data_IF_111628748219
#
_entry.id   IF_111628748219
#
_cell.length_a   1.000
_cell.length_b   1.000
_cell.length_c   1.000
_cell.angle_alpha   90.00
_cell.angle_beta   90.00
_cell.angle_gamma   90.00
#
_symmetry.space_group_name_H-M   'P 1'
#
loop_
_entity.id
_entity.type
_entity.pdbx_description
1 polymer ?
#
# COMPACT_ATOMS: atom_id res chain seq x y z
N UNK A 1 1.71 -7.79 -13.40
CA UNK A 1 2.54 -8.53 -12.30
C UNK A 1 1.82 -8.32 -11.39
N UNK A 2 1.74 -9.67 -10.41
CA UNK A 2 1.26 -9.87 -9.04
C UNK A 2 2.15 -9.46 -7.73
N UNK A 3 2.30 -8.52 -6.96
CA UNK A 3 2.90 -8.43 -5.59
C UNK A 3 2.35 -9.76 -4.96
N UNK A 4 3.79 -9.85 -4.74
CA UNK A 4 3.78 -11.13 -3.63
C UNK A 4 4.50 -11.15 -2.33
N UNK A 5 4.57 -9.80 -2.05
CA UNK A 5 5.92 -9.41 -0.95
C UNK A 5 6.85 -8.61 -1.75
N UNK A 6 7.94 -8.46 -0.45
CA UNK A 6 9.73 -8.31 -0.91
C UNK A 6 10.48 -8.51 0.09
N UNK A 7 11.47 -8.56 0.21
CA UNK A 7 12.86 -8.65 1.38
C UNK A 7 12.51 -8.40 2.20
N UNK A 8 12.08 -7.37 2.19
CA UNK A 8 11.60 -6.48 3.48
C UNK A 8 9.86 -6.19 3.89
N UNK A 9 8.79 -7.25 3.31
CA UNK A 9 7.78 -6.94 3.26
C UNK A 9 7.24 -8.42 3.43
N UNK A 10 6.73 -8.98 4.51
CA UNK A 10 5.84 -10.28 4.50
C UNK A 10 4.58 -10.02 4.20
N UNK A 11 4.00 -10.44 2.76
CA UNK A 11 2.31 -10.40 2.91
C UNK A 11 1.36 -11.50 2.98
N UNK A 12 0.35 -11.74 3.50
CA UNK A 12 -0.37 -12.79 3.86
C UNK A 12 -1.08 -13.24 2.69
N UNK A 13 -1.27 -14.05 2.15
CA UNK A 13 -2.20 -14.52 1.28
C UNK A 13 -3.46 -13.77 0.88
N UNK A 14 -4.54 -13.42 1.79
CA UNK A 14 -5.30 -12.49 1.59
C UNK A 14 -4.90 -11.10 1.37
N UNK A 15 -4.10 -10.50 2.06
CA UNK A 15 -3.45 -9.30 1.42
C UNK A 15 -2.95 -8.81 0.55
N UNK A 16 -2.22 -10.11 -0.18
CA UNK A 16 -1.98 -10.30 -1.51
C UNK A 16 -2.97 -10.21 -2.52
N UNK A 17 -3.88 -11.10 -2.24
CA UNK A 17 -4.97 -10.84 -3.32
C UNK A 17 -5.69 -9.61 -3.53
N UNK A 18 -6.00 -9.11 -2.55
CA UNK A 18 -6.52 -7.74 -2.16
C UNK A 18 -5.74 -6.68 -2.79
N UNK A 19 -4.39 -6.82 -2.92
CA UNK A 19 -3.49 -5.82 -3.53
C UNK A 19 -3.63 -6.01 -4.89
N UNK A 20 -3.78 -7.27 -5.35
CA UNK A 20 -3.25 -7.67 -7.05
C UNK A 20 -4.77 -7.18 -7.55
N UNK A 21 -5.89 -7.50 -6.74
CA UNK A 21 -6.92 -7.17 -7.07
C UNK A 21 -7.54 -5.65 -7.30
N UNK A 22 -6.72 -4.64 -6.47
CA UNK A 22 -6.71 -3.33 -6.95
C UNK A 22 -6.06 -2.59 -7.79
N UNK A 23 -4.86 -3.13 -8.13
CA UNK A 23 -3.86 -3.10 -9.04
C UNK A 23 -4.84 -3.56 -10.56
N UNK A 24 -5.38 -4.68 -10.42
CA UNK A 24 -5.53 -5.31 -11.76
C UNK A 24 -7.21 -4.41 -12.24
N UNK A 25 -8.02 -4.56 -11.28
CA UNK A 25 -9.19 -3.32 -11.42
C UNK A 25 -8.85 -2.26 -11.60
N UNK A 26 -7.72 -1.78 -10.73
CA UNK A 26 -7.41 0.20 -11.25
C UNK A 26 -8.06 0.63 -10.28
N UNK A 27 -8.67 -0.02 -8.83
CA UNK A 27 -9.65 0.53 -8.20
C UNK A 27 -8.41 1.05 -7.01
N UNK A 28 -8.98 2.35 -5.94
CA UNK A 28 -8.04 2.22 -4.86
C UNK A 28 -8.49 1.52 -3.66
N UNK A 29 -7.22 0.68 -3.16
CA UNK A 29 -7.14 0.34 -1.86
C UNK A 29 -7.10 1.26 -0.38
N UNK A 30 -8.17 0.86 0.42
CA UNK A 30 -8.30 1.60 1.99
C UNK A 30 -7.94 0.02 2.30
N UNK A 31 -6.62 0.43 3.22
CA UNK A 31 -6.08 -0.53 4.62
C UNK A 31 -5.94 0.18 5.71
N UNK A 32 -6.42 -0.74 6.88
CA UNK A 32 -6.66 -0.57 7.78
C UNK A 32 -6.21 -1.38 9.00
N UNK A 33 -5.78 -0.80 10.23
CA UNK A 33 -5.04 -2.22 10.91
C UNK A 33 -4.33 -1.30 12.40
N UNK A 34 -4.07 -2.09 13.43
CA UNK A 34 -3.58 -1.45 14.17
C UNK A 34 -2.08 -0.06 13.68
N UNK A 35 -1.79 0.48 14.70
CA UNK A 35 -0.45 1.09 14.83
C UNK A 35 0.74 0.29 14.74
N UNK A 36 1.48 0.46 14.24
CA UNK A 36 2.57 -0.30 13.81
C UNK A 36 2.85 -1.30 12.77
N UNK A 37 1.70 -1.67 12.40
CA UNK A 37 1.32 -3.23 11.83
C UNK A 37 2.25 -3.09 10.27
N UNK A 38 3.36 -2.09 9.72
CA UNK A 38 3.21 -2.12 8.45
C UNK A 38 2.88 -1.70 7.56
N UNK A 39 1.59 -1.13 7.50
CA UNK A 39 0.87 -0.71 6.43
C UNK A 39 1.75 0.61 5.38
N UNK A 40 2.04 1.60 6.08
CA UNK A 40 3.08 2.44 5.68
C UNK A 40 3.98 1.55 4.94
N UNK A 41 4.50 0.71 4.94
CA UNK A 41 5.63 0.12 4.73
C UNK A 41 5.34 -0.67 2.91
N UNK A 42 3.90 -1.19 3.27
CA UNK A 42 3.20 -2.15 2.36
C UNK A 42 3.20 -0.91 1.18
N UNK A 43 2.59 0.38 1.63
CA UNK A 43 2.70 1.43 0.34
C UNK A 43 4.16 1.53 -0.22
N UNK A 44 5.20 1.62 0.27
CA UNK A 44 6.71 1.66 -0.48
C UNK A 44 7.08 0.72 -0.55
N UNK A 45 6.59 -0.78 -0.59
CA UNK A 45 7.07 -1.99 -1.19
C UNK A 45 6.54 -2.16 -2.42
N UNK A 46 4.89 -1.79 -2.24
CA UNK A 46 4.13 -2.10 -3.84
C UNK A 46 4.68 -0.85 -4.77
N UNK A 47 5.10 0.36 -4.80
CA UNK A 47 5.21 1.50 -5.23
C UNK A 47 6.58 1.09 -5.64
N UNK A 48 7.65 0.05 -5.27
CA UNK A 48 9.13 -0.21 -5.27
C UNK A 48 8.85 -1.86 -6.27
N UNK A 49 7.67 -2.35 -5.65
CA UNK A 49 7.84 -3.48 -6.86
C UNK A 49 7.23 -3.62 -7.89
N UNK A 50 6.36 -2.33 -8.42
CA UNK A 50 5.60 -1.88 -9.71
C UNK A 50 6.60 -0.76 -10.07
N UNK A 51 7.72 -0.39 -9.59
CA UNK A 51 8.35 0.55 -10.84
C UNK A 51 7.70 1.91 -10.27
N UNK A 52 6.61 2.49 -9.64
CA UNK A 52 5.76 3.78 -9.63
C UNK A 52 6.78 4.62 -8.21
N UNK A 53 6.51 6.10 -9.09
CA UNK A 53 6.63 6.66 -8.03
C UNK A 53 5.31 6.64 -6.95
N UNK A 54 5.61 6.73 -5.84
CA UNK A 54 4.93 7.20 -4.44
C UNK A 54 4.68 8.25 -4.05
N UNK A 55 3.51 8.72 -3.75
CA UNK A 55 2.98 9.88 -3.37
C UNK A 55 2.11 10.01 -1.92
N UNK A 56 3.19 10.51 -0.97
CA UNK A 56 3.03 10.77 0.68
C UNK A 56 2.18 11.78 1.02
N UNK A 57 1.35 11.67 1.66
CA UNK A 57 0.71 13.03 2.64
C UNK A 57 -0.20 12.80 3.83
N UNK A 58 1.06 13.43 4.84
CA UNK A 58 0.59 13.54 5.84
C UNK A 58 -0.43 14.51 6.50
N UNK A 59 -1.72 13.79 6.87
CA UNK A 59 -2.86 14.28 7.27
C UNK A 59 -3.00 14.76 8.56
N UNK A 60 -3.32 15.70 8.69
CA UNK A 60 -3.83 16.13 10.72
C UNK A 60 -4.90 16.74 10.20
N UNK A 61 -5.72 16.73 11.80
CA UNK A 61 -6.76 17.69 11.70
C UNK A 61 -6.90 19.42 11.02
N UNK A 62 -5.31 19.74 11.02
CA UNK A 62 -4.90 21.24 10.74
C UNK A 62 -4.83 21.11 9.39
N UNK A 63 -4.87 19.98 8.76
CA UNK A 63 -4.67 20.26 6.69
C UNK A 63 -5.49 20.47 6.20
N UNK A 64 -5.17 21.67 5.80
CA UNK A 64 -6.18 22.37 4.29
C UNK A 64 -5.69 21.12 2.98
N UNK A 65 -6.94 20.95 2.47
CA UNK A 65 -6.95 20.71 0.87
C UNK A 65 -6.24 21.76 -0.03
N UNK A 66 -5.42 21.60 -0.79
CA UNK A 66 -5.23 22.60 -1.89
C UNK A 66 -5.96 22.41 -2.90
#
# INVERSE_FOLDING_TARGET
>A
MLFQGTENYIVSKDLSIAVNAAISLQKPLLIKGEPGTGKTLLAFEIAKALNKKIITWHVKSTTTAQ
#
